data_IF_493657809454
#
_entry.id   IF_493657809454
#
_cell.length_a   1.000
_cell.length_b   1.000
_cell.length_c   1.000
_cell.angle_alpha   90.00
_cell.angle_beta   90.00
_cell.angle_gamma   90.00
#
_symmetry.space_group_name_H-M   'P 1'
#
loop_
_entity.id
_entity.type
_entity.pdbx_description
1 polymer ?
#
# COMPACT_ATOMS: atom_id res chain seq x y z
N UNK A 1 7.68 17.06 -15.81
CA UNK A 1 7.99 16.07 -16.15
C UNK A 1 7.44 15.15 -14.97
N UNK A 2 6.30 14.17 -15.01
CA UNK A 2 6.12 13.21 -13.87
C UNK A 2 7.18 11.96 -14.07
N UNK A 3 7.31 11.93 -12.80
CA UNK A 3 9.15 11.19 -12.58
C UNK A 3 8.30 9.52 -13.05
N UNK A 4 8.49 8.53 -13.15
CA UNK A 4 8.69 6.96 -13.72
C UNK A 4 7.46 6.46 -12.65
N UNK A 5 7.64 6.86 -11.31
CA UNK A 5 7.35 6.11 -10.49
C UNK A 5 5.66 6.30 -10.72
N UNK A 6 5.03 7.67 -11.00
CA UNK A 6 3.77 7.99 -11.19
C UNK A 6 3.35 7.01 -12.76
N UNK A 7 4.03 6.78 -13.48
CA UNK A 7 3.71 6.13 -14.76
C UNK A 7 4.05 4.87 -14.56
N UNK A 8 4.37 4.14 -13.64
CA UNK A 8 4.57 2.30 -13.36
C UNK A 8 2.84 1.94 -12.34
N UNK A 9 2.82 0.89 -12.27
CA UNK A 9 1.86 -0.15 -11.89
C UNK A 9 2.51 0.12 -10.61
N UNK A 10 2.53 0.80 -9.23
CA UNK A 10 2.27 0.83 -7.66
C UNK A 10 2.45 -0.73 -7.44
N UNK A 11 1.64 -1.96 -8.06
CA UNK A 11 2.12 -3.01 -7.69
C UNK A 11 3.01 -3.78 -8.02
N UNK A 12 3.30 -3.15 -8.69
CA UNK A 12 4.40 -4.05 -9.60
C UNK A 12 5.97 -3.32 -8.78
N UNK A 13 6.00 -2.24 -8.81
CA UNK A 13 7.10 -1.50 -8.20
C UNK A 13 7.25 -1.75 -6.85
N UNK A 14 5.90 -1.92 -5.82
CA UNK A 14 6.14 -2.70 -4.31
C UNK A 14 6.30 -4.01 -4.26
N UNK A 15 5.81 -4.79 -5.20
CA UNK A 15 6.09 -6.43 -5.69
C UNK A 15 7.79 -6.50 -6.17
N UNK A 16 8.37 -6.05 -7.36
CA UNK A 16 9.29 -6.69 -7.38
C UNK A 16 10.68 -5.47 -7.23
N UNK A 17 10.55 -4.32 -7.08
CA UNK A 17 11.45 -3.09 -6.61
C UNK A 17 11.64 -3.09 -4.79
N UNK A 18 10.87 -3.03 -4.41
CA UNK A 18 10.68 -2.93 -2.97
C UNK A 18 10.54 -4.34 -2.21
N UNK A 19 10.01 -5.13 -2.56
CA UNK A 19 9.53 -6.76 -1.38
C UNK A 19 10.89 -7.60 -1.96
N UNK A 20 10.76 -7.67 -3.17
CA UNK A 20 11.63 -8.73 -3.97
C UNK A 20 13.21 -8.46 -4.05
N UNK A 21 13.42 -7.21 -4.76
CA UNK A 21 14.97 -6.49 -4.51
C UNK A 21 15.63 -5.78 -3.22
N UNK A 22 14.28 -4.68 -3.14
CA UNK A 22 15.13 -4.05 -1.68
C UNK A 22 15.25 -5.35 -0.46
N UNK A 23 14.15 -6.05 -0.22
CA UNK A 23 13.44 -6.30 1.30
C UNK A 23 14.04 -8.07 0.79
N UNK A 24 14.41 -8.47 -0.01
CA UNK A 24 14.73 -9.85 0.29
C UNK A 24 14.00 -10.86 -0.18
N UNK A 25 11.98 -10.45 -0.12
CA UNK A 25 11.67 -11.11 -0.31
C UNK A 25 11.26 -12.39 -1.23
N UNK A 26 12.74 -13.84 -1.16
CA UNK A 26 12.92 -14.63 -2.14
C UNK A 26 12.09 -15.84 -2.12
N UNK A 27 10.72 -15.77 -2.37
CA UNK A 27 10.02 -17.04 -3.14
C UNK A 27 8.41 -16.62 -3.27
N UNK A 28 7.99 -15.93 -4.24
CA UNK A 28 6.65 -17.05 -5.03
C UNK A 28 6.41 -17.96 -4.69
N UNK A 29 5.35 -18.71 -4.14
CA UNK A 29 5.70 -20.06 -3.30
C UNK A 29 4.30 -20.21 -4.84
N UNK A 30 4.50 -21.03 -5.51
CA UNK A 30 3.50 -21.53 -6.68
C UNK A 30 2.02 -21.83 -6.53
N UNK A 31 1.26 -20.27 -6.44
CA UNK A 31 0.12 -20.32 -6.42
C UNK A 31 -0.37 -18.87 -5.19
N UNK A 32 0.70 -18.58 -4.65
CA UNK A 32 0.53 -17.37 -3.85
C UNK A 32 1.49 -16.30 -4.07
N UNK A 33 0.75 -15.03 -5.71
CA UNK A 33 1.66 -14.22 -5.81
C UNK A 33 1.78 -13.16 -4.78
N UNK A 34 2.76 -12.70 -4.92
CA UNK A 34 3.54 -11.36 -3.79
C UNK A 34 1.94 -10.26 -3.63
N UNK A 35 1.56 -9.88 -4.37
CA UNK A 35 0.51 -9.22 -4.02
C UNK A 35 -0.98 -9.79 -4.25
N UNK A 36 -1.94 -9.94 -4.01
CA UNK A 36 -3.39 -10.14 -4.04
C UNK A 36 -3.94 -9.01 -3.27
N UNK A 37 -5.55 -9.29 -3.39
CA UNK A 37 -6.91 -8.58 -2.24
C UNK A 37 -6.66 -9.86 -1.35
N UNK A 38 -7.00 -9.27 -0.53
CA UNK A 38 -6.56 -9.89 0.97
C UNK A 38 -7.54 -11.12 0.86
N UNK A 39 -8.72 -11.58 0.50
CA UNK A 39 -9.79 -12.95 0.60
C UNK A 39 -9.28 -13.68 -1.04
N UNK A 40 -7.92 -13.07 -1.62
CA UNK A 40 -7.65 -13.91 -2.84
C UNK A 40 -6.15 -14.48 -2.40
N UNK A 41 -5.82 -14.02 -1.23
CA UNK A 41 -4.18 -14.21 -0.56
C UNK A 41 -4.46 -15.37 -0.24
N UNK A 42 -2.70 -15.87 -0.53
CA UNK A 42 -3.11 -17.03 0.11
C UNK A 42 -2.44 -17.34 1.80
N UNK A 43 -3.19 -17.99 2.46
CA UNK A 43 -2.37 -18.35 3.88
C UNK A 43 -1.22 -18.00 4.21
N UNK A 44 -0.90 -17.65 4.75
CA UNK A 44 0.81 -17.14 5.12
C UNK A 44 0.95 -16.76 7.15
N UNK A 45 1.92 -16.82 7.06
CA UNK A 45 2.21 -16.71 8.96
C UNK A 45 2.46 -15.45 9.10
N UNK A 46 2.67 -14.73 8.11
CA UNK A 46 2.88 -13.37 8.36
C UNK A 46 2.53 -12.20 7.20
N UNK A 47 1.86 -11.35 6.62
CA UNK A 47 1.35 -10.56 5.87
C UNK A 47 2.21 -8.84 6.64
N UNK A 48 3.02 -8.47 5.44
CA UNK A 48 4.08 -7.35 5.79
C UNK A 48 2.62 -6.07 4.95
N UNK A 49 3.03 -5.00 5.55
CA UNK A 49 1.74 -3.73 5.23
C UNK A 49 2.88 -3.14 4.81
N UNK A 50 2.78 -2.26 3.61
CA UNK A 50 2.92 -0.88 3.02
C UNK A 50 2.12 0.16 2.85
N UNK A 51 2.57 1.28 3.69
CA UNK A 51 1.49 2.24 3.50
C UNK A 51 2.26 3.17 2.11
N UNK A 52 1.62 3.98 1.24
CA UNK A 52 2.01 4.97 0.62
C UNK A 52 2.18 6.55 1.41
N UNK A 53 2.81 7.02 1.23
CA UNK A 53 2.85 8.67 1.96
C UNK A 53 2.86 9.14 0.68
N UNK A 54 2.82 10.17 1.21
CA UNK A 54 2.63 11.60 -0.15
C UNK A 54 4.10 12.68 0.45
N UNK A 55 5.43 12.90 0.28
CA UNK A 55 6.33 13.63 0.64
C UNK A 55 6.37 14.91 0.00
N UNK A 56 5.46 15.49 -1.23
CA UNK A 56 5.69 16.41 -2.06
C UNK A 56 4.57 16.37 -3.17
N UNK A 57 3.98 17.62 -3.39
CA UNK A 57 2.57 17.88 -4.67
C UNK A 57 3.43 18.76 -4.94
N UNK A 58 3.71 19.47 -5.67
CA UNK A 58 3.64 21.24 -6.25
C UNK A 58 3.12 20.73 -7.47
N UNK A 59 1.67 21.28 -7.63
CA UNK A 59 1.18 21.95 -8.60
C UNK A 59 1.32 23.38 -8.60
N UNK A 60 1.46 24.24 -9.57
CA UNK A 60 1.14 25.35 -10.03
C UNK A 60 0.04 25.56 -10.67
N UNK A 61 -0.94 26.42 -10.45
CA UNK A 61 -2.28 26.77 -10.84
C UNK A 61 -2.28 27.90 -11.94
N UNK A 62 -2.43 27.68 -13.01
CA UNK A 62 -2.32 29.07 -14.04
C UNK A 62 -4.35 29.52 -14.33
N UNK A 63 -4.17 30.58 -14.38
CA UNK A 63 -5.43 30.97 -15.28
C UNK A 63 -5.54 32.01 -15.93
N UNK A 64 -5.87 31.81 -17.06
CA UNK A 64 -5.40 32.65 -18.75
C UNK A 64 -6.85 33.58 -18.64
N UNK A 65 -6.40 34.59 -18.68
CA UNK A 65 -7.80 36.15 -18.64
C UNK A 65 -7.86 36.20 -20.00
N UNK A 66 -6.41 36.17 -20.88
CA UNK A 66 -6.39 36.38 -22.44
C UNK A 66 -7.54 35.37 -22.82
N UNK A 67 -7.75 34.06 -22.60
CA UNK A 67 -8.23 33.36 -23.74
C UNK A 67 -9.50 33.72 -23.00
N UNK A 68 -10.44 34.09 -22.13
CA UNK A 68 -11.71 34.17 -21.83
C UNK A 68 -11.76 32.68 -20.90
N UNK A 69 -10.55 32.99 -19.79
CA UNK A 69 -10.73 32.06 -18.38
C UNK A 69 -9.99 30.56 -18.56
N UNK A 70 -9.14 30.11 -19.63
CA UNK A 70 -8.50 29.14 -19.06
C UNK A 70 -7.88 28.76 -17.72
N UNK A 71 -8.42 27.42 -17.39
CA UNK A 71 -7.72 27.18 -16.36
C UNK A 71 -6.69 25.82 -16.48
N UNK A 72 -5.75 25.88 -16.52
CA UNK A 72 -4.64 24.96 -16.64
C UNK A 72 -3.51 24.73 -15.58
N UNK A 73 -2.89 23.49 -15.50
CA UNK A 73 -2.23 23.74 -14.47
C UNK A 73 -0.45 22.89 -15.12
N UNK A 74 0.12 22.99 -13.95
CA UNK A 74 1.50 22.07 -14.34
C UNK A 74 2.18 21.34 -13.02
N UNK A 75 1.99 20.07 -12.91
CA UNK A 75 2.28 19.46 -11.97
C UNK A 75 4.06 19.58 -12.07
N UNK A 76 4.53 20.08 -11.11
CA UNK A 76 6.55 20.31 -11.45
C UNK A 76 6.59 19.41 -10.59
N UNK A 77 6.66 18.81 -9.23
CA UNK A 77 7.18 18.04 -8.53
C UNK A 77 5.80 16.85 -7.69
N UNK A 78 6.16 15.99 -7.74
CA UNK A 78 5.68 14.84 -6.98
C UNK A 78 6.39 13.78 -6.80
N UNK A 79 6.57 13.84 -5.20
CA UNK A 79 7.22 12.70 -4.42
C UNK A 79 6.10 11.95 -3.47
N UNK A 80 6.88 10.62 -3.68
CA UNK A 80 5.98 9.04 -3.11
C UNK A 80 7.00 8.92 -2.65
N UNK A 81 6.71 8.45 -0.93
CA UNK A 81 7.80 6.99 -0.40
C UNK A 81 6.62 5.78 -0.04
N UNK A 82 7.39 4.88 -0.30
CA UNK A 82 6.79 3.74 0.85
C UNK A 82 7.14 3.21 1.99
N UNK A 83 6.33 3.45 3.37
CA UNK A 83 7.20 2.89 4.47
C UNK A 83 5.97 1.86 5.15
N UNK A 84 6.49 1.42 5.99
CA UNK A 84 5.51 0.62 7.05
C UNK A 84 4.37 0.46 7.47
N UNK A 85 3.14 0.01 7.84
CA UNK A 85 2.43 0.65 8.42
C UNK A 85 2.52 0.71 10.09
N UNK A 86 1.91 1.60 10.62
CA UNK A 86 2.26 1.40 12.17
C UNK A 86 1.25 0.46 12.76
N UNK A 87 1.15 -0.84 13.06
CA UNK A 87 0.41 -1.83 13.56
C UNK A 87 -0.23 -1.27 15.40
N UNK A 88 -1.45 -2.15 15.81
CA UNK A 88 -0.99 -2.53 17.36
C UNK A 88 -0.39 -2.78 17.87
N UNK A 89 -0.48 -2.46 19.13
CA UNK A 89 0.42 -3.25 20.36
C UNK A 89 2.59 -3.37 19.78
N UNK A 90 2.39 -2.41 19.08
CA UNK A 90 4.10 -2.00 18.71
C UNK A 90 4.21 -3.28 17.38
N UNK A 91 3.57 -3.91 17.14
CA UNK A 91 3.81 -4.54 15.69
C UNK A 91 3.75 -3.97 14.57
N UNK A 92 4.53 -3.21 14.46
CA UNK A 92 4.76 -2.35 12.69
C UNK A 92 5.24 -3.16 11.92
N UNK A 93 4.98 -3.01 10.72
CA UNK A 93 4.59 -3.45 9.07
C UNK A 93 3.76 -4.58 9.36
N UNK A 94 3.28 -5.00 10.52
CA UNK A 94 2.29 -6.29 10.47
C UNK A 94 0.37 -5.79 9.42
N UNK A 95 0.14 -6.20 8.47
CA UNK A 95 -1.15 -6.38 7.87
C UNK A 95 -2.23 -6.48 8.99
N UNK A 96 -1.80 -7.58 9.79
CA UNK A 96 -3.32 -7.91 10.89
C UNK A 96 -3.12 -6.85 11.89
N UNK A 97 -2.19 -6.66 12.79
CA UNK A 97 -1.67 -5.61 13.76
C UNK A 97 -2.23 -4.21 13.28
N UNK A 98 -2.36 -3.97 12.07
CA UNK A 98 -2.66 -2.51 11.15
C UNK A 98 -4.09 -2.88 11.54
N UNK A 99 -4.78 -4.01 11.08
CA UNK A 99 -6.33 -4.03 11.16
C UNK A 99 -6.43 -4.00 12.07
N UNK A 100 -6.10 -4.63 13.47
CA UNK A 100 -6.30 -4.02 14.48
C UNK A 100 -6.53 -2.99 14.93
N UNK A 101 -5.72 -1.63 14.63
CA UNK A 101 -5.01 -0.26 14.84
C UNK A 101 -6.73 -0.24 14.28
N UNK A 102 -7.46 -0.18 13.48
CA UNK A 102 -8.15 0.38 12.46
C UNK A 102 -9.77 -0.04 13.49
N UNK A 103 -9.55 -1.24 13.93
CA UNK A 103 -10.79 -1.71 14.67
C UNK A 103 -10.53 -0.60 16.21
N UNK A 104 -9.72 -0.61 16.46
CA UNK A 104 -9.65 0.09 17.88
C UNK A 104 -9.76 1.49 17.60
N UNK A 105 -9.70 1.93 16.13
CA UNK A 105 -9.91 3.62 16.18
C UNK A 105 -11.32 3.77 15.95
N UNK A 106 -11.93 2.59 15.66
CA UNK A 106 -13.30 2.58 15.68
C UNK A 106 -13.68 3.21 13.64
N UNK A 107 -12.84 2.62 13.00
CA UNK A 107 -12.98 2.65 11.24
C UNK A 107 -13.32 1.32 10.86
N UNK A 108 -12.96 0.01 11.32
CA UNK A 108 -13.64 -0.97 10.86
C UNK A 108 -14.35 -2.00 12.15
N UNK A 109 -14.53 -2.80 11.98
CA UNK A 109 -15.37 -3.52 12.56
C UNK A 109 -14.61 -5.20 13.36
N UNK A 110 -14.90 -5.47 14.37
CA UNK A 110 -14.20 -6.81 14.59
C UNK A 110 -14.22 -7.98 13.95
N UNK A 111 -15.89 -8.22 13.49
CA UNK A 111 -16.46 -9.00 12.39
C UNK A 111 -15.23 -8.76 11.00
N UNK A 112 -14.77 -8.06 10.41
CA UNK A 112 -13.57 -7.74 9.45
C UNK A 112 -12.27 -7.88 9.80
N UNK A 113 -11.67 -7.78 10.89
CA UNK A 113 -10.71 -8.07 11.44
C UNK A 113 -10.57 -10.20 11.50
N UNK A 114 -11.99 -10.52 11.96
CA UNK A 114 -11.94 -11.69 11.97
C UNK A 114 -11.82 -12.28 10.71
N UNK A 115 -12.30 -11.55 9.72
CA UNK A 115 -12.13 -12.49 8.05
C UNK A 115 -10.90 -12.11 8.01
N UNK A 116 -10.53 -11.30 8.25
CA UNK A 116 -8.80 -10.61 8.34
C UNK A 116 -7.90 -11.94 8.40
N UNK A 117 -8.80 -11.81 9.82
CA UNK A 117 -7.69 -13.13 10.71
C UNK A 117 -7.49 -14.63 9.45
N UNK A 118 -8.86 -14.66 9.47
CA UNK A 118 -9.04 -16.02 8.60
C UNK A 118 -8.37 -16.43 7.57
N UNK A 119 -8.38 -15.67 6.67
CA UNK A 119 -7.66 -15.82 5.60
C UNK A 119 -6.34 -15.37 5.07
N UNK A 120 -5.82 -14.32 6.61
CA UNK A 120 -3.71 -14.35 6.88
C UNK A 120 -3.31 -15.34 7.26
N UNK A 121 -3.70 -16.09 8.69
CA UNK A 121 -3.33 -16.79 9.75
C UNK A 121 -4.26 -18.50 9.54
N UNK A 122 -4.94 -18.72 8.24
CA UNK A 122 -6.19 -19.49 8.28
C UNK A 122 -4.79 -20.70 8.47
N UNK A 123 -5.69 -21.63 9.88
CA UNK A 123 -4.39 -23.32 10.49
C UNK A 123 -4.38 -23.71 9.65
N UNK A 124 -2.14 -23.66 9.57
CA UNK A 124 -1.43 -24.25 9.06
C UNK A 124 -1.26 -25.86 9.38
N UNK A 125 -2.93 -26.61 8.63
CA UNK A 125 -2.25 -27.81 9.53
C UNK A 125 -0.62 -28.73 9.24
N UNK A 126 0.16 -28.69 10.47
CA UNK A 126 0.94 -29.21 10.51
C UNK A 126 1.53 -30.34 9.94
#
# INVERSE_FOLDING_TARGET
HASNIFKSNNLFYVSLYDHFRQRGYVRNLPGAPMCSCIEQSAIVSRSDCTEITQNEINITWYYDIATGGVFYNEVNRVSIAFNACNGANDDNNNLEAYYERLVNEGRRTDAELTAVRQTLLGTCPA
#
